data_IF_809427961732
#
_entry.id   IF_809427961732
#
_cell.length_a   1.000
_cell.length_b   1.000
_cell.length_c   1.000
_cell.angle_alpha   90.00
_cell.angle_beta   90.00
_cell.angle_gamma   90.00
#
_symmetry.space_group_name_H-M   'P 1'
#
loop_
_entity.id
_entity.type
_entity.pdbx_description
1 polymer ?
#
# COMPACT_ATOMS: atom_id res chain seq x y z
N UNK A 1 21.08 -7.28 12.90
CA UNK A 1 20.14 -7.78 11.48
C UNK A 1 20.01 -6.30 10.73
N UNK A 2 20.53 -6.32 9.41
CA UNK A 2 20.05 -5.28 8.92
C UNK A 2 18.61 -5.42 8.52
N UNK A 3 17.79 -4.52 8.08
CA UNK A 3 16.67 -4.54 8.01
C UNK A 3 16.34 -3.54 6.43
N UNK A 4 15.96 -4.38 5.49
CA UNK A 4 16.28 -4.03 3.89
C UNK A 4 14.52 -3.78 3.62
N UNK A 5 14.06 -2.70 3.05
CA UNK A 5 13.32 -2.47 1.94
C UNK A 5 13.20 -3.85 1.28
N UNK A 6 12.34 -4.71 1.19
CA UNK A 6 12.28 -5.62 -0.44
C UNK A 6 11.91 -4.97 -1.63
N UNK A 7 10.97 -3.77 -1.56
CA UNK A 7 10.79 -3.40 -2.90
C UNK A 7 11.84 -2.56 -3.44
N UNK A 8 12.56 -1.59 -2.42
CA UNK A 8 13.67 -1.32 -3.27
C UNK A 8 14.85 -2.06 -3.62
N UNK A 9 14.52 -3.23 -3.24
CA UNK A 9 15.96 -4.20 -3.40
C UNK A 9 15.20 -4.62 -4.95
N UNK A 10 14.61 -4.96 -5.18
CA UNK A 10 13.48 -5.64 -6.49
C UNK A 10 13.89 -4.51 -6.96
N UNK A 11 13.79 -2.89 -7.25
CA UNK A 11 14.02 -2.03 -8.09
C UNK A 11 15.63 -1.86 -8.33
N UNK A 12 16.68 -2.65 -7.32
CA UNK A 12 17.51 -2.28 -7.44
C UNK A 12 18.38 -0.95 -6.43
N UNK A 13 18.00 -0.57 -5.90
CA UNK A 13 17.74 0.65 -5.15
C UNK A 13 18.31 0.56 -4.02
N UNK A 14 18.78 1.42 -3.06
CA UNK A 14 19.20 1.63 -1.66
C UNK A 14 17.76 0.97 -1.25
N UNK A 15 18.36 0.00 -0.15
CA UNK A 15 17.32 -0.62 0.47
C UNK A 15 17.50 -0.92 2.12
N UNK A 16 18.57 0.05 2.47
CA UNK A 16 18.83 -0.13 3.72
C UNK A 16 17.45 1.10 4.84
N UNK A 17 17.03 -0.10 5.80
CA UNK A 17 16.23 1.19 6.26
C UNK A 17 16.56 1.31 7.67
N UNK A 18 17.66 0.25 8.66
CA UNK A 18 17.84 0.04 9.89
C UNK A 18 18.15 -0.60 10.25
N UNK A 19 18.38 -0.83 11.52
CA UNK A 19 18.80 -2.09 12.12
C UNK A 19 17.99 -2.48 13.41
N UNK A 20 17.97 -3.86 13.94
CA UNK A 20 17.61 -4.22 14.93
C UNK A 20 18.67 -5.41 15.48
N UNK A 21 18.24 -5.74 17.03
CA UNK A 21 18.89 -6.55 17.97
C UNK A 21 18.54 -8.11 17.26
N UNK A 22 19.26 -9.06 17.39
CA UNK A 22 21.20 -8.40 17.94
C UNK A 22 21.52 -7.70 16.77
N UNK A 23 22.80 -7.19 16.81
CA UNK A 23 23.52 -6.25 16.37
C UNK A 23 23.86 -6.39 15.00
N UNK A 24 25.05 -7.23 16.01
CA UNK A 24 25.81 -8.92 15.54
C UNK A 24 25.91 -9.55 14.20
N UNK A 25 24.47 -10.19 14.29
CA UNK A 25 23.69 -11.21 13.20
C UNK A 25 23.88 -10.39 11.93
N UNK A 26 24.39 -11.00 11.12
CA UNK A 26 25.15 -10.48 9.72
C UNK A 26 23.53 -10.26 8.25
N UNK A 27 22.48 -11.50 9.19
CA UNK A 27 21.03 -12.07 8.26
C UNK A 27 20.89 -10.23 8.40
N UNK A 28 19.73 -10.51 7.21
CA UNK A 28 18.39 -9.45 6.61
C UNK A 28 17.41 -9.80 6.96
N UNK A 29 16.57 -8.94 7.07
CA UNK A 29 14.80 -8.69 7.37
C UNK A 29 14.32 -8.24 6.70
N UNK A 30 13.17 -8.37 6.38
CA UNK A 30 12.44 -7.79 4.88
C UNK A 30 11.30 -6.42 5.90
N UNK A 31 11.57 -5.48 5.28
CA UNK A 31 10.25 -4.56 5.73
C UNK A 31 9.88 -4.11 4.17
N UNK A 32 9.18 -2.81 4.58
CA UNK A 32 8.97 -1.37 3.43
C UNK A 32 8.66 -0.46 3.93
N UNK A 33 9.62 0.30 3.25
CA UNK A 33 9.63 1.93 3.09
C UNK A 33 8.73 2.92 3.58
N UNK A 34 9.03 3.99 4.04
CA UNK A 34 8.12 5.17 4.30
C UNK A 34 7.27 5.17 1.99
N UNK A 35 8.04 5.64 1.36
CA UNK A 35 7.77 5.84 0.38
C UNK A 35 6.71 4.92 -0.08
N UNK A 36 7.64 3.62 -0.52
CA UNK A 36 6.98 2.40 -0.86
C UNK A 36 5.33 2.12 -0.45
N UNK A 37 5.44 2.18 1.33
CA UNK A 37 4.27 2.21 1.85
C UNK A 37 3.34 3.31 1.80
N UNK A 38 3.38 4.39 1.38
CA UNK A 38 2.40 5.44 0.57
C UNK A 38 2.40 5.21 -0.48
N UNK A 39 3.34 4.40 -1.49
CA UNK A 39 2.58 4.31 -2.77
C UNK A 39 1.33 2.84 -2.86
N UNK A 40 1.22 1.83 -2.15
CA UNK A 40 0.38 0.94 -1.59
C UNK A 40 -0.72 1.37 -1.49
N UNK A 41 -0.63 2.25 -0.43
CA UNK A 41 -1.78 2.90 0.70
C UNK A 41 -2.60 3.93 -0.37
N UNK A 42 -2.01 4.60 -1.88
CA UNK A 42 -2.12 5.79 -2.38
C UNK A 42 -3.20 4.81 -3.16
N UNK A 43 -2.72 3.76 -3.63
CA UNK A 43 -3.36 2.92 -4.61
C UNK A 43 -4.62 2.11 -4.33
N UNK A 44 -4.23 1.20 -2.82
CA UNK A 44 -5.25 1.01 -2.18
C UNK A 44 -6.52 1.78 -1.87
N UNK A 45 -6.40 2.96 -1.99
CA UNK A 45 -7.72 4.34 -1.64
C UNK A 45 -8.05 4.56 -2.69
N UNK A 46 -7.40 4.74 -4.23
CA UNK A 46 -8.21 4.70 -5.19
C UNK A 46 -8.92 3.90 -5.32
N UNK A 47 -8.54 2.26 -4.99
CA UNK A 47 -9.46 1.67 -5.15
C UNK A 47 -10.81 1.51 -4.47
N UNK A 48 -10.48 2.05 -3.15
CA UNK A 48 -11.97 1.84 -2.31
C UNK A 48 -12.68 3.76 -3.05
N UNK A 49 -11.90 4.38 -3.01
CA UNK A 49 -12.77 5.37 -4.05
C UNK A 49 -14.03 4.49 -5.30
N UNK A 50 -13.68 3.99 -6.65
CA UNK A 50 -14.05 3.30 -7.22
C UNK A 50 -14.78 2.19 -6.57
N UNK A 51 -14.81 1.84 -5.61
CA UNK A 51 -15.81 0.84 -5.12
C UNK A 51 -16.74 1.86 -4.79
N UNK A 52 -16.73 3.04 -3.67
CA UNK A 52 -17.90 4.01 -3.33
C UNK A 52 -18.63 4.79 -4.23
N UNK A 53 -17.90 4.81 -5.46
CA UNK A 53 -18.60 5.56 -6.32
C UNK A 53 -19.64 4.58 -7.47
N UNK A 54 -19.30 3.60 -7.61
CA UNK A 54 -20.35 2.62 -8.11
C UNK A 54 -21.21 2.48 -6.92
N UNK A 55 -21.18 2.09 -5.96
CA UNK A 55 -22.39 2.15 -4.85
C UNK A 55 -23.13 3.45 -4.95
N UNK A 56 -22.64 4.60 -4.75
CA UNK A 56 -23.17 5.87 -5.17
C UNK A 56 -24.14 5.87 -6.26
N UNK A 57 -23.61 5.67 -7.54
CA UNK A 57 -24.20 5.44 -8.51
C UNK A 57 -25.11 4.24 -8.97
N UNK A 58 -25.44 2.94 -8.07
CA UNK A 58 -26.11 2.42 -7.80
C UNK A 58 -27.79 2.79 -7.08
N UNK A 59 -27.39 3.73 -6.08
CA UNK A 59 -27.62 3.77 -5.12
C UNK A 59 -29.13 5.14 -5.97
N UNK A 60 -28.33 5.79 -6.55
CA UNK A 60 -28.98 7.17 -7.58
C UNK A 60 -29.68 6.45 -8.63
N UNK A 61 -29.48 5.29 -9.24
CA UNK A 61 -29.97 4.79 -10.24
C UNK A 61 -31.52 4.16 -9.61
N UNK A 62 -31.14 3.71 -8.69
CA UNK A 62 -32.57 2.82 -8.01
C UNK A 62 -33.61 3.86 -7.19
N UNK A 63 -32.73 5.29 -7.23
CA UNK A 63 -33.88 6.75 -6.68
C UNK A 63 -34.70 7.03 -7.65
N UNK A 64 -34.08 7.01 -8.91
CA UNK A 64 -34.50 7.34 -10.41
C UNK A 64 -35.75 6.42 -11.05
N UNK A 65 -35.63 5.23 -10.91
CA UNK A 65 -37.07 4.32 -11.22
C UNK A 65 -38.28 4.39 -10.48
N UNK A 66 -38.60 4.94 -9.11
CA UNK A 66 -39.46 5.35 -8.91
C UNK A 66 -40.83 6.57 -8.61
N UNK A 67 -39.65 7.10 -9.77
CA UNK A 67 -40.30 8.43 -10.51
C UNK A 67 -41.53 7.96 -11.74
N UNK A 68 -42.50 7.17 -11.68
CA UNK A 68 -43.34 6.91 -13.23
C UNK A 68 -44.55 6.42 -12.84
#
# INVERSE_FOLDING_TARGET
MRIICAWCLQEGKIAMLGEKVPLDDPRETHGICKAHRLAVQAEWRKSLLVLTDGKRNLAHQASSRGAS
#
